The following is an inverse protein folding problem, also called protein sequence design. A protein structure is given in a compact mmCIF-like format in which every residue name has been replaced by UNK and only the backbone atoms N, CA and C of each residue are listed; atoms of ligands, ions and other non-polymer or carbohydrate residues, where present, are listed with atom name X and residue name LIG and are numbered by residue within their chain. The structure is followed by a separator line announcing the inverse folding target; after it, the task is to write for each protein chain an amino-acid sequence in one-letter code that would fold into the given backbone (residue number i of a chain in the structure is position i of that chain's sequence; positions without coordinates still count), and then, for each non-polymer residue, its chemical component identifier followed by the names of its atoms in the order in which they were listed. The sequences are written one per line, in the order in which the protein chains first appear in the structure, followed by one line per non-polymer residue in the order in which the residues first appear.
data_IF_971102576948
#
_entry.id   IF_971102576948
#
_cell.length_a   1.000
_cell.length_b   1.000
_cell.length_c   1.000
_cell.angle_alpha   90.00
_cell.angle_beta   90.00
_cell.angle_gamma   90.00
#
_symmetry.space_group_name_H-M   'P 1'
#
loop_
_entity.id
_entity.type
_entity.pdbx_description
1 polymer ?
#
# COMPACT_ATOMS: atom_id res chain seq x y z
N UNK A 1 -2.77 0.70 14.84
CA UNK A 1 -0.91 0.06 14.05
C UNK A 1 -1.11 1.73 13.37
N UNK A 2 0.12 1.85 12.63
CA UNK A 2 0.19 2.70 11.22
C UNK A 2 0.81 2.30 10.39
N UNK A 3 0.28 2.69 8.93
CA UNK A 3 0.94 2.35 7.27
C UNK A 3 1.24 3.41 7.23
N UNK A 4 2.69 3.21 6.30
CA UNK A 4 2.97 4.56 5.72
C UNK A 4 3.77 4.24 4.12
N UNK A 5 3.56 4.53 3.07
CA UNK A 5 3.86 4.72 1.41
C UNK A 5 5.27 5.23 1.75
N UNK A 6 6.42 4.93 1.80
CA UNK A 6 7.34 5.33 1.39
C UNK A 6 8.59 5.54 0.39
N UNK A 7 7.64 4.47 -0.60
CA UNK A 7 8.04 4.58 -2.07
C UNK A 7 6.98 3.95 -2.94
N UNK A 8 7.48 4.47 -4.15
CA UNK A 8 6.91 3.86 -5.40
C UNK A 8 7.55 3.35 -6.63
N UNK A 9 8.00 1.81 -7.06
CA UNK A 9 8.71 1.30 -8.49
C UNK A 9 7.61 1.04 -9.08
N UNK A 10 8.16 1.92 -10.63
CA UNK A 10 7.29 1.46 -11.71
C UNK A 10 7.25 -0.37 -12.49
N UNK A 11 6.57 -0.69 -12.86
CA UNK A 11 6.79 -1.61 -12.85
C UNK A 11 7.55 -1.92 -14.79
N UNK A 12 8.55 -2.67 -14.72
CA UNK A 12 9.23 -2.95 -15.44
C UNK A 12 8.68 -3.54 -17.07
N UNK A 13 7.92 -4.23 -17.22
CA UNK A 13 7.28 -4.70 -18.11
C UNK A 13 5.68 -3.91 -18.74
N UNK A 14 5.82 -2.47 -18.15
CA UNK A 14 4.65 -1.22 -18.37
C UNK A 14 3.04 -1.85 -17.79
N UNK A 15 2.97 -2.89 -16.68
CA UNK A 15 1.86 -3.58 -16.36
C UNK A 15 1.42 -2.30 -15.29
N UNK A 16 0.21 -2.12 -15.03
CA UNK A 16 -0.35 -1.23 -14.11
C UNK A 16 -0.59 -2.18 -12.54
N UNK A 17 -0.71 -3.85 -13.26
CA UNK A 17 -0.66 -4.59 -11.86
C UNK A 17 0.74 -5.00 -11.46
N UNK A 18 1.37 -4.34 -12.27
CA UNK A 18 3.44 -4.31 -11.72
C UNK A 18 3.91 -3.80 -10.98
N UNK A 19 3.08 -2.26 -11.31
CA UNK A 19 3.24 -1.49 -9.88
C UNK A 19 3.62 -1.56 -8.58
N UNK A 20 4.69 -1.40 -8.01
CA UNK A 20 5.19 -1.63 -6.48
C UNK A 20 5.72 -0.75 -5.29
N UNK A 21 4.69 -0.89 -4.48
CA UNK A 21 4.98 0.28 -3.71
C UNK A 21 5.59 -0.56 -1.88
N UNK A 22 6.58 0.44 -1.70
CA UNK A 22 6.92 0.30 -0.67
C UNK A 22 6.36 0.66 0.56
N UNK A 23 6.08 0.27 1.66
CA UNK A 23 5.42 1.15 3.54
C UNK A 23 6.24 0.45 4.42
N UNK A 24 5.88 0.98 5.26
CA UNK A 24 6.12 0.85 6.52
C UNK A 24 4.96 1.01 7.82
N UNK A 25 5.34 -0.29 8.17
CA UNK A 25 3.86 -0.85 9.11
C UNK A 25 4.62 -0.52 10.86
N UNK A 26 4.28 0.55 11.64
CA UNK A 26 4.35 0.80 12.93
C UNK A 26 3.53 0.46 13.68
N UNK A 27 3.57 -0.66 14.90
CA UNK A 27 2.38 -0.58 16.11
C UNK A 27 3.04 0.04 17.15
N UNK A 28 2.80 0.20 18.33
CA UNK A 28 3.50 0.81 19.44
C UNK A 28 4.11 -0.10 20.24
N UNK A 29 3.96 -1.38 19.86
CA UNK A 29 4.34 -2.62 20.46
C UNK A 29 5.48 -2.91 19.82
N UNK A 30 6.02 -3.04 18.15
CA UNK A 30 6.79 -3.50 17.63
C UNK A 30 7.48 -2.67 17.36
N UNK A 31 8.60 -3.39 16.33
CA UNK A 31 9.70 -2.47 15.88
C UNK A 31 9.10 -2.25 14.16
N UNK A 32 9.12 -0.62 13.79
CA UNK A 32 8.81 -0.87 12.50
C UNK A 32 9.04 -2.01 11.01
N UNK A 33 8.13 -2.41 10.23
CA UNK A 33 8.68 -3.12 9.70
C UNK A 33 8.19 -2.60 8.06
N UNK A 34 9.08 -2.56 7.27
CA UNK A 34 9.45 -2.37 5.77
C UNK A 34 8.82 -3.82 5.20
N UNK A 35 7.59 -3.94 4.42
CA UNK A 35 7.37 -4.62 3.01
C UNK A 35 6.83 -3.40 2.07
N UNK A 36 6.56 -4.78 0.80
CA UNK A 36 6.62 -4.55 -0.27
C UNK A 36 5.50 -4.79 -1.52
N UNK A 37 4.55 -4.55 -1.96
CA UNK A 37 3.33 -5.07 -2.30
C UNK A 37 3.21 -4.38 -4.13
N UNK A 38 2.45 -5.35 -4.82
CA UNK A 38 2.21 -4.50 -6.04
C UNK A 38 0.70 -4.52 -5.69
N UNK A 39 0.92 -3.67 -6.91
CA UNK A 39 -1.11 -3.25 -7.35
C UNK A 39 -1.61 -4.80 -7.79
N UNK A 40 -1.13 -5.80 -8.54
CA UNK A 40 -2.08 -6.49 -8.35
C UNK A 40 -2.35 -7.67 -7.42
N UNK A 41 -1.17 -7.91 -5.97
CA UNK A 41 -1.00 -8.17 -4.57
C UNK A 41 -2.57 -7.86 -4.33
N UNK A 42 -1.88 -5.98 -3.93
CA UNK A 42 -3.02 -4.71 -3.41
C UNK A 42 -4.70 -5.22 -3.45
N UNK A 43 -4.93 -5.36 -4.75
CA UNK A 43 -6.39 -5.93 -5.47
C UNK A 43 -6.80 -7.55 -4.57
N UNK A 44 -5.90 -8.32 -4.66
CA UNK A 44 -6.33 -9.74 -4.09
C UNK A 44 -6.36 -8.92 -2.81
N UNK A 45 -5.48 -8.55 -1.75
CA UNK A 45 -5.44 -8.70 -0.50
C UNK A 45 -7.01 -7.12 0.13
N UNK A 46 -7.32 -6.41 -0.99
CA UNK A 46 -8.35 -5.69 -0.65
C UNK A 46 -9.56 -6.11 -0.70
N UNK A 47 -9.80 -6.86 -1.29
CA UNK A 47 -11.18 -7.83 -1.74
C UNK A 47 -11.16 -9.18 -0.83
N UNK A 48 -9.85 -9.48 -0.19
CA UNK A 48 -10.38 -10.69 1.11
C UNK A 48 -10.34 -9.80 2.23
N UNK A 49 -9.17 -9.14 2.37
CA UNK A 49 -9.89 -8.29 4.01
C UNK A 49 -10.77 -7.52 4.48
N UNK A 50 -11.52 -8.41 5.09
CA UNK A 50 -12.88 -7.43 5.32
C UNK A 50 -12.67 -7.07 6.83
N UNK A 51 -12.51 -5.62 7.01
CA UNK A 51 -12.41 -4.99 8.22
C UNK A 51 -11.41 -3.42 7.89
N UNK A 52 -11.48 -2.52 9.23
CA UNK A 52 -11.37 -1.36 9.14
C UNK A 52 -9.96 -1.22 9.79
N UNK A 53 -9.20 -1.62 9.47
CA UNK A 53 -7.35 -1.23 9.39
C UNK A 53 -6.75 -0.73 8.38
N UNK A 54 -5.45 0.44 8.76
CA UNK A 54 -4.98 1.09 7.90
C UNK A 54 -4.07 0.42 6.76
N UNK A 55 -4.14 -0.91 7.49
CA UNK A 55 -3.59 -1.96 6.06
C UNK A 55 -4.53 -2.14 5.01
N UNK A 56 -5.84 -2.42 5.27
CA UNK A 56 -6.99 -2.26 3.96
C UNK A 56 -7.23 -0.90 3.78
N UNK A 57 -6.91 0.43 4.54
CA UNK A 57 -7.40 1.60 3.57
C UNK A 57 -5.62 1.69 3.05
N UNK A 58 -5.07 1.49 3.34
CA UNK A 58 -3.73 1.65 2.33
C UNK A 58 -3.85 0.42 0.98
N UNK A 59 -4.16 -0.53 0.93
CA UNK A 59 -4.07 -1.17 -0.10
C UNK A 59 -5.74 -0.55 -0.71
N UNK A 60 -6.83 -0.45 -0.51
CA UNK A 60 -7.64 0.24 -1.17
C UNK A 60 -7.01 1.42 -1.86
N UNK A 61 -6.63 2.35 -1.49
CA UNK A 61 -5.92 3.37 -2.14
C UNK A 61 -5.03 3.25 -2.71
N UNK A 62 -3.87 2.34 -3.31
CA UNK A 62 -3.25 1.41 -4.06
C UNK A 62 -4.34 1.25 -5.60
N UNK A 63 -5.10 0.44 -4.61
CA UNK A 63 -6.66 -0.14 -5.90
C UNK A 63 -6.94 0.73 -6.72
N UNK A 64 -7.42 2.33 -5.84
CA UNK A 64 -8.16 3.27 -6.78
C UNK A 64 -7.82 4.04 -7.28
N UNK A 65 -6.29 4.12 -6.87
CA UNK A 65 -5.12 5.27 -7.99
C UNK A 65 -4.73 4.43 -9.45
N UNK A 66 -4.57 5.50 -10.22
CA UNK A 66 -4.68 5.39 -11.54
C UNK A 66 -2.85 5.43 -11.54
N UNK A 67 -2.34 4.78 -12.89
CA UNK A 67 -0.39 4.96 -12.97
C UNK A 67 -0.28 6.80 -12.39
N UNK A 68 -0.84 7.26 -12.75
CA UNK A 68 -0.44 9.01 -12.99
C UNK A 68 -0.52 9.44 -11.49
N UNK A 69 -1.33 8.74 -10.70
CA UNK A 69 -1.65 9.08 -9.34
C UNK A 69 -0.86 8.03 -8.52
N UNK A 70 0.50 7.61 -8.86
CA UNK A 70 0.88 6.55 -7.86
C UNK A 70 1.63 7.04 -7.26
N UNK A 71 2.93 8.11 -7.39
CA UNK A 71 3.71 8.99 -7.16
C UNK A 71 3.10 9.61 -5.62
N UNK A 72 1.35 10.34 -5.70
CA UNK A 72 1.43 10.99 -5.09
C UNK A 72 0.42 10.22 -4.18
N UNK A 73 0.39 9.11 -3.84
CA UNK A 73 0.48 7.83 -2.55
C UNK A 73 1.54 7.65 -1.80
N UNK A 74 2.90 8.35 -2.35
CA UNK A 74 4.35 8.07 -1.52
C UNK A 74 4.17 9.28 -0.27
N UNK A 75 3.97 9.10 1.11
CA UNK A 75 3.82 9.81 1.90
C UNK A 75 2.84 9.58 2.71
N UNK A 76 1.78 9.29 2.22
CA UNK A 76 0.44 8.34 2.80
C UNK A 76 0.51 7.66 4.06
N UNK A 77 0.24 8.14 5.18
CA UNK A 77 -0.05 7.22 6.15
C UNK A 77 -1.59 7.26 6.36
N UNK A 78 -1.79 5.93 7.07
CA UNK A 78 -3.21 4.98 7.46
C UNK A 78 -3.12 4.54 8.56
N UNK A 79 -3.83 5.02 9.97
CA UNK A 79 -4.26 4.82 10.91
C UNK A 79 -4.99 3.43 11.20
N UNK A 80 -4.90 2.86 12.07
CA UNK A 80 -6.03 1.75 12.68
C UNK A 80 -6.91 3.07 13.47
N UNK A 81 -8.22 2.92 13.28
CA UNK A 81 -9.02 3.74 13.84
C UNK A 81 -9.12 2.93 15.59
#
# INVERSE_FOLDING_TARGET
MNVTITAHAAAEDGSSEGHRFHFVAKDERTEPRSAIVSVGTASVIARELSGRMGLNAMMRAIVAAVPDQYDSLVGLKFDDE
#
